data_IF_398249528003
#
_entry.id   IF_398249528003
#
_cell.length_a   1.000
_cell.length_b   1.000
_cell.length_c   1.000
_cell.angle_alpha   90.00
_cell.angle_beta   90.00
_cell.angle_gamma   90.00
#
_symmetry.space_group_name_H-M   'P 1'
#
loop_
_entity.id
_entity.type
_entity.pdbx_description
1 polymer ?
#
# COMPACT_ATOMS: atom_id res chain seq x y z
N UNK A 1 -7.59 -24.59 -3.74
CA UNK A 1 -8.37 -23.10 -2.94
C UNK A 1 -7.38 -22.74 -2.58
N UNK A 2 -7.18 -21.26 -3.39
CA UNK A 2 -6.36 -20.09 -3.22
C UNK A 2 -6.13 -19.54 -2.04
N UNK A 3 -5.37 -19.05 -0.56
CA UNK A 3 -5.85 -18.25 0.79
C UNK A 3 -5.22 -17.64 1.16
N UNK A 4 -4.54 -16.77 0.02
CA UNK A 4 -3.63 -15.74 0.17
C UNK A 4 -3.38 -15.47 -1.26
N UNK A 5 -2.86 -13.95 -0.68
CA UNK A 5 -1.59 -13.58 -2.23
C UNK A 5 -0.19 -13.08 -1.76
N UNK A 6 0.41 -12.96 -2.23
CA UNK A 6 1.73 -12.29 -2.23
C UNK A 6 2.20 -11.01 -3.31
N UNK A 7 2.27 -10.32 -2.83
CA UNK A 7 2.52 -8.71 -3.30
C UNK A 7 4.16 -8.49 -3.24
N UNK A 8 4.97 -8.14 -4.66
CA UNK A 8 6.26 -7.81 -4.70
C UNK A 8 6.76 -7.02 -5.07
N UNK A 9 7.12 -5.84 -4.43
CA UNK A 9 7.31 -4.75 -5.11
C UNK A 9 9.03 -4.64 -5.23
N UNK A 10 9.03 -4.01 -6.41
CA UNK A 10 10.65 -4.11 -6.78
C UNK A 10 11.09 -2.38 -6.32
N UNK A 11 12.20 -2.45 -6.27
CA UNK A 11 12.91 -0.84 -6.15
C UNK A 11 14.24 -0.64 -6.30
N UNK A 12 14.35 0.44 -6.07
CA UNK A 12 15.77 1.20 -6.07
C UNK A 12 16.72 1.26 -4.28
N UNK A 13 15.43 1.65 -3.39
CA UNK A 13 15.92 1.35 -2.00
C UNK A 13 15.54 0.41 -0.95
N UNK A 14 15.48 -0.63 -0.98
CA UNK A 14 14.32 -1.38 -0.34
C UNK A 14 15.14 -1.24 1.30
N UNK A 15 15.95 -0.66 1.76
CA UNK A 15 15.88 -0.22 3.03
C UNK A 15 15.11 0.95 3.57
N UNK A 16 15.13 1.65 2.52
CA UNK A 16 14.13 2.86 2.95
C UNK A 16 12.88 2.76 2.72
N UNK A 17 12.20 1.79 1.75
CA UNK A 17 11.10 1.41 1.93
C UNK A 17 10.56 0.65 2.44
N UNK A 18 11.36 -0.55 3.08
CA UNK A 18 11.00 -1.23 4.25
C UNK A 18 10.68 -0.89 5.47
N UNK A 19 11.87 0.65 6.38
CA UNK A 19 11.46 1.33 7.06
C UNK A 19 10.81 2.47 7.02
N UNK A 20 9.93 2.72 5.89
CA UNK A 20 8.35 3.34 5.64
C UNK A 20 7.40 3.02 6.37
N UNK A 21 7.56 1.36 5.22
CA UNK A 21 6.22 0.57 5.86
C UNK A 21 6.15 -0.01 7.40
N UNK A 22 7.16 -0.21 7.86
CA UNK A 22 7.57 -0.29 9.70
C UNK A 22 7.40 0.49 9.86
N UNK A 23 8.13 1.69 10.34
CA UNK A 23 7.91 2.70 10.67
C UNK A 23 7.12 3.76 10.79
N UNK A 24 6.67 3.99 9.44
CA UNK A 24 5.95 5.12 9.43
C UNK A 24 4.75 4.47 9.10
N UNK A 25 3.77 3.30 7.87
CA UNK A 25 2.73 2.85 8.08
C UNK A 25 2.51 1.94 9.51
N UNK A 26 3.59 1.32 9.77
CA UNK A 26 3.60 0.82 11.36
C UNK A 26 2.76 -0.83 10.93
N UNK A 27 3.06 -1.19 9.78
CA UNK A 27 2.22 -2.61 8.99
C UNK A 27 4.04 -3.62 10.18
N UNK A 28 2.61 -4.79 10.46
CA UNK A 28 3.38 -5.80 11.38
C UNK A 28 4.11 -6.23 9.99
N UNK A 29 5.84 -7.07 10.27
CA UNK A 29 6.29 -7.66 9.65
C UNK A 29 6.92 -8.87 10.74
N UNK A 30 7.79 -9.45 9.13
CA UNK A 30 8.56 -10.42 9.81
C UNK A 30 9.94 -10.94 9.03
N UNK A 31 10.74 -10.61 10.12
CA UNK A 31 12.21 -10.87 8.97
C UNK A 31 12.61 -12.21 8.49
N UNK A 32 12.60 -12.55 7.68
CA UNK A 32 13.13 -13.93 6.66
C UNK A 32 14.69 -13.88 7.03
N UNK A 33 15.59 -13.18 7.34
CA UNK A 33 16.68 -13.10 7.84
C UNK A 33 17.01 -11.79 6.94
N UNK A 34 18.18 -11.80 7.44
CA UNK A 34 19.37 -10.39 6.85
C UNK A 34 18.36 -9.03 7.04
N UNK A 35 17.68 -8.79 7.56
CA UNK A 35 16.51 -7.27 7.19
C UNK A 35 15.49 -7.42 6.12
N UNK A 36 15.00 -8.76 5.32
CA UNK A 36 14.44 -9.24 4.43
C UNK A 36 13.15 -9.11 4.95
N UNK A 37 12.91 -8.14 5.43
CA UNK A 37 10.79 -7.84 6.02
C UNK A 37 10.32 -8.39 4.88
N UNK A 38 8.83 -9.08 5.79
CA UNK A 38 7.89 -9.74 5.04
C UNK A 38 6.76 -8.48 5.85
N UNK A 39 5.88 -8.10 5.20
CA UNK A 39 4.34 -7.09 5.60
C UNK A 39 3.59 -7.71 5.73
N UNK A 40 2.79 -8.05 7.22
CA UNK A 40 1.33 -8.39 6.80
C UNK A 40 0.40 -6.89 6.48
N UNK A 41 0.02 -7.30 5.05
CA UNK A 41 -0.41 -6.05 4.06
C UNK A 41 -2.44 -6.45 4.94
N UNK A 42 -2.92 -4.85 4.91
CA UNK A 42 -4.15 -4.84 4.86
C UNK A 42 -5.29 -5.79 4.31
N UNK A 43 -6.17 -6.27 4.34
CA UNK A 43 -7.19 -6.73 3.17
C UNK A 43 -7.39 -5.80 2.15
N UNK A 44 -7.02 -6.70 0.84
CA UNK A 44 -6.65 -6.10 -0.50
C UNK A 44 -7.31 -6.52 -1.53
N UNK A 45 -7.40 -5.98 -2.68
CA UNK A 45 -8.37 -6.34 -3.56
C UNK A 45 -7.50 -5.88 -5.33
N UNK A 46 -7.65 -6.87 -5.98
CA UNK A 46 -6.77 -6.70 -7.55
C UNK A 46 -7.56 -6.47 -8.33
N UNK A 47 -7.19 -5.20 -8.89
CA UNK A 47 -7.92 -4.73 -10.14
C UNK A 47 -7.18 -4.63 -11.22
N UNK A 48 -7.72 -4.83 -12.63
CA UNK A 48 -7.37 -4.71 -13.95
C UNK A 48 -8.11 -3.93 -15.15
N UNK A 49 -7.34 -3.09 -15.15
CA UNK A 49 -7.80 -1.63 -16.18
C UNK A 49 -6.99 -1.98 -17.87
N UNK A 50 -7.76 -2.15 -18.19
CA UNK A 50 -7.64 -2.12 -19.93
C UNK A 50 -6.53 -1.08 -20.35
N UNK A 51 -5.62 -1.72 -21.03
CA UNK A 51 -4.40 -0.53 -21.40
C UNK A 51 -3.69 -1.34 -22.82
N UNK A 52 -3.01 -0.42 -23.39
CA UNK A 52 -2.72 -0.43 -24.52
C UNK A 52 -1.27 -1.10 -24.58
N UNK A 53 -0.51 -1.00 -23.37
CA UNK A 53 0.48 -1.57 -22.81
C UNK A 53 0.85 -1.97 -21.66
N UNK A 54 1.68 -2.66 -21.59
CA UNK A 54 2.17 -3.22 -19.74
C UNK A 54 2.46 -1.98 -18.99
N UNK A 55 1.79 -1.61 -17.89
CA UNK A 55 2.38 -0.13 -16.98
C UNK A 55 2.68 -0.16 -15.63
N UNK A 56 3.01 0.69 -15.08
CA UNK A 56 3.62 -0.01 -13.77
C UNK A 56 2.21 -0.68 -13.15
N UNK A 57 2.78 -0.95 -11.66
CA UNK A 57 1.99 -1.47 -11.07
C UNK A 57 1.80 -0.87 -9.62
N UNK A 58 0.37 -0.49 -9.16
CA UNK A 58 -0.28 0.34 -8.01
C UNK A 58 -0.37 -0.22 -7.18
N UNK A 59 -0.21 0.60 -6.24
CA UNK A 59 -0.34 0.31 -4.53
C UNK A 59 -0.82 1.23 -4.09
N UNK A 60 -2.26 1.37 -3.73
CA UNK A 60 -3.21 1.93 -2.89
C UNK A 60 -3.73 1.15 -1.37
N UNK A 61 -3.69 2.14 -0.53
CA UNK A 61 -4.35 1.60 0.67
C UNK A 61 -5.22 2.64 1.22
N UNK A 62 -6.61 1.74 1.63
CA UNK A 62 -7.92 2.27 1.70
C UNK A 62 -7.65 2.44 3.27
N UNK A 63 -8.56 3.81 3.55
CA UNK A 63 -8.32 4.19 5.16
C UNK A 63 -9.88 4.84 4.98
N UNK A 64 -10.64 5.29 6.81
CA UNK A 64 -12.05 5.50 6.97
C UNK A 64 -11.81 6.99 6.52
N UNK A 65 -10.71 7.31 6.55
CA UNK A 65 -10.54 9.08 6.67
C UNK A 65 -8.93 9.29 6.41
N UNK A 66 -9.75 9.87 4.84
CA UNK A 66 -8.16 10.39 4.22
C UNK A 66 -7.54 11.54 5.16
N UNK A 67 -8.52 12.37 5.32
CA UNK A 67 -8.00 13.88 6.30
C UNK A 67 -7.18 13.12 7.85
N UNK A 68 -7.52 12.49 8.06
CA UNK A 68 -7.56 11.79 9.66
C UNK A 68 -6.02 11.10 9.34
N UNK A 69 -5.82 10.55 8.13
CA UNK A 69 -4.49 9.81 7.93
C UNK A 69 -3.46 10.62 7.60
N UNK A 70 -3.55 11.70 6.75
CA UNK A 70 -2.89 12.09 6.18
C UNK A 70 -2.36 13.23 7.33
N UNK A 71 -3.32 13.25 8.45
CA UNK A 71 -2.77 14.17 9.43
C UNK A 71 -2.28 13.13 10.82
N UNK A 72 -2.05 12.24 10.52
CA UNK A 72 -1.67 11.10 11.35
C UNK A 72 0.17 11.25 10.69
N UNK A 73 0.20 10.88 9.79
CA UNK A 73 1.27 10.82 8.33
C UNK A 73 2.24 11.97 8.73
N UNK A 74 1.57 13.10 8.93
CA UNK A 74 2.30 14.40 8.98
C UNK A 74 2.57 14.55 10.11
N UNK A 75 2.86 13.92 11.42
CA UNK A 75 3.29 13.74 12.69
C UNK A 75 4.39 13.20 12.85
N UNK A 76 4.41 11.97 11.66
CA UNK A 76 5.63 11.24 11.40
C UNK A 76 6.17 11.76 10.20
N UNK A 77 6.27 12.65 9.73
CA UNK A 77 7.22 13.86 8.98
C UNK A 77 6.84 13.31 7.43
N UNK A 78 5.79 12.92 7.31
CA UNK A 78 5.37 12.44 5.94
C UNK A 78 4.53 13.74 5.28
N UNK A 79 5.10 14.06 3.77
CA UNK A 79 4.86 15.15 3.23
C UNK A 79 4.19 14.47 1.84
N UNK A 80 2.41 15.17 2.16
CA UNK A 80 1.48 14.58 1.22
C UNK A 80 1.27 15.65 0.28
N UNK A 81 1.28 14.81 -1.05
CA UNK A 81 0.82 15.69 -2.59
C UNK A 81 -0.37 15.97 -1.93
N UNK A 82 -1.15 16.81 -2.92
CA UNK A 82 -2.51 17.51 -3.17
C UNK A 82 -3.14 16.44 -3.30
N UNK A 83 -4.24 16.34 -2.81
CA UNK A 83 -5.16 14.80 -3.14
C UNK A 83 -5.65 15.01 -4.45
N UNK A 84 -6.13 13.96 -4.89
CA UNK A 84 -6.31 13.79 -6.06
C UNK A 84 -7.80 12.55 -6.22
N UNK A 85 -8.76 12.85 -7.18
CA UNK A 85 -9.94 12.11 -7.17
C UNK A 85 -9.27 11.04 -8.05
N UNK A 86 -8.31 9.41 -7.60
CA UNK A 86 -8.51 8.36 -8.51
C UNK A 86 -9.30 7.79 -8.98
N UNK A 87 -9.64 7.83 -10.72
CA UNK A 87 -10.52 7.07 -11.62
C UNK A 87 -10.46 5.67 -11.48
N UNK A 88 -9.13 5.07 -10.28
CA UNK A 88 -8.80 3.69 -10.42
C UNK A 88 -9.56 2.60 -9.49
N UNK A 89 -9.92 3.32 -8.71
CA UNK A 89 -10.70 2.43 -7.07
C UNK A 89 -11.88 2.74 -7.61
N UNK A 90 -12.67 0.79 -8.50
CA UNK A 90 -13.76 0.77 -7.84
C UNK A 90 -14.12 0.19 -6.10
N UNK A 91 -14.93 1.02 -5.37
CA UNK A 91 -15.41 0.44 -3.95
C UNK A 91 -15.94 -0.56 -4.39
N UNK A 92 -15.83 -1.79 -4.19
CA UNK A 92 -16.29 -2.87 -4.16
C UNK A 92 -16.80 -3.36 -2.79
N UNK A 93 -17.02 -2.40 -1.28
CA UNK A 93 -17.35 -2.94 -0.66
C UNK A 93 -19.43 -1.87 -0.56
N UNK A 94 -19.92 -2.37 -1.31
CA UNK A 94 -21.55 -1.94 -0.89
C UNK A 94 -21.42 -3.58 0.13
N UNK A 95 -21.90 -3.14 1.46
CA UNK A 95 -22.39 -4.00 2.40
C UNK A 95 -23.84 -4.98 1.29
N UNK A 96 -23.60 -5.82 1.25
CA UNK A 96 -24.69 -7.61 0.81
C UNK A 96 -24.80 -8.07 2.27
#
# INVERSE_FOLDING_TARGET
MICGAHVIVYTKDAEADRAFFRDVLGLKSVDAGHGWLIFALPPGEAAFHPANENGPHELYFMCDSLKAEMASLGKKGVTCSKVEEARKLVTLFGSS
#
